data_IF_725510674901
#
_entry.id   IF_725510674901
#
_cell.length_a   1.000
_cell.length_b   1.000
_cell.length_c   1.000
_cell.angle_alpha   90.00
_cell.angle_beta   90.00
_cell.angle_gamma   90.00
#
_symmetry.space_group_name_H-M   'P 1'
#
loop_
_entity.id
_entity.type
_entity.pdbx_description
1 polymer ?
#
# COMPACT_ATOMS: atom_id res chain seq x y z
N UNK A 1 7.01 5.01 20.54
CA UNK A 1 6.61 3.69 20.34
C UNK A 1 5.61 4.02 19.12
N UNK A 2 6.14 3.59 18.20
CA UNK A 2 5.33 3.50 16.61
C UNK A 2 4.13 2.97 16.85
N UNK A 3 3.34 3.38 16.01
CA UNK A 3 1.75 3.40 15.61
C UNK A 3 1.60 2.12 15.21
N UNK A 4 1.72 0.87 16.26
CA UNK A 4 1.00 -0.44 15.98
C UNK A 4 -0.08 -1.00 14.85
N UNK A 5 -1.18 0.45 15.66
CA UNK A 5 -2.48 -0.43 14.51
C UNK A 5 -2.65 -0.04 13.29
N UNK A 6 -1.86 0.74 12.70
CA UNK A 6 -1.60 1.03 11.28
C UNK A 6 -0.15 0.84 11.16
N UNK A 7 0.30 -0.25 9.92
CA UNK A 7 1.52 -0.52 9.33
C UNK A 7 1.94 -0.04 8.44
N UNK A 8 2.54 0.78 7.70
CA UNK A 8 2.41 1.40 5.93
C UNK A 8 4.31 0.49 5.71
N UNK A 9 3.89 0.03 4.58
CA UNK A 9 4.85 -0.77 4.23
C UNK A 9 4.83 -0.85 2.29
N UNK A 10 6.00 -0.38 2.20
CA UNK A 10 6.16 -0.13 0.38
C UNK A 10 6.84 -1.67 0.04
N UNK A 11 6.47 -2.22 -1.09
CA UNK A 11 6.62 -3.26 -1.24
C UNK A 11 6.88 -3.76 -3.02
N UNK A 12 7.66 -3.92 -3.62
CA UNK A 12 8.02 -3.68 -5.00
C UNK A 12 7.29 -5.09 -5.66
N UNK A 13 6.91 -6.02 -4.58
CA UNK A 13 6.79 -7.48 -5.70
C UNK A 13 6.07 -8.13 -4.63
N UNK A 14 5.36 -9.70 -4.90
CA UNK A 14 4.80 -10.54 -4.09
C UNK A 14 5.87 -10.85 -2.80
N UNK A 15 7.20 -11.30 -2.55
CA UNK A 15 7.62 -11.84 -1.59
C UNK A 15 7.93 -10.37 -0.72
N UNK A 16 7.51 -9.35 -1.07
CA UNK A 16 7.77 -8.11 0.20
C UNK A 16 5.70 -8.20 1.01
N UNK A 17 5.50 -8.43 0.22
CA UNK A 17 3.67 -8.40 0.35
C UNK A 17 3.90 -9.57 1.70
N UNK A 18 4.28 -10.66 0.91
CA UNK A 18 3.87 -11.80 1.66
C UNK A 18 4.63 -12.14 3.17
N UNK A 19 5.47 -11.31 3.09
CA UNK A 19 6.41 -11.48 4.34
C UNK A 19 5.86 -10.01 5.38
N UNK A 20 4.98 -8.89 4.98
CA UNK A 20 4.18 -7.95 5.65
C UNK A 20 3.22 -8.57 5.90
N UNK A 21 2.83 -9.67 5.48
CA UNK A 21 1.54 -10.33 6.15
C UNK A 21 1.92 -11.35 7.33
N UNK A 22 2.91 -12.37 7.10
CA UNK A 22 3.64 -12.96 7.99
C UNK A 22 4.10 -12.49 9.08
N UNK A 23 4.81 -11.39 8.72
CA UNK A 23 5.42 -10.47 10.06
C UNK A 23 4.45 -9.86 10.82
N UNK A 24 3.36 -9.28 10.11
CA UNK A 24 2.12 -8.61 10.96
C UNK A 24 1.72 -8.91 11.85
N UNK A 25 1.29 -10.25 11.44
CA UNK A 25 0.22 -11.29 12.06
C UNK A 25 0.97 -11.58 13.24
N UNK A 26 2.17 -11.83 13.08
CA UNK A 26 3.19 -12.36 14.19
C UNK A 26 3.39 -11.32 15.48
N UNK A 27 3.33 -9.95 15.21
CA UNK A 27 3.73 -9.09 15.82
C UNK A 27 2.72 -7.93 16.23
N UNK A 28 1.96 -7.87 15.63
CA UNK A 28 0.75 -7.06 16.05
C UNK A 28 -0.84 -6.94 15.73
N UNK A 29 -1.51 -8.75 15.81
CA UNK A 29 -2.08 -9.19 15.57
C UNK A 29 -3.41 -8.43 14.37
N UNK A 30 -4.48 -7.77 15.03
CA UNK A 30 -4.99 -7.21 14.53
C UNK A 30 -5.05 -5.66 13.52
N UNK A 31 -3.69 -5.71 13.38
CA UNK A 31 -2.72 -4.07 12.71
C UNK A 31 -3.21 -4.08 10.97
N UNK A 32 -3.85 -2.80 10.89
CA UNK A 32 -4.27 -2.31 9.34
C UNK A 32 -2.68 -2.87 8.50
N UNK A 33 -2.03 -3.36 7.93
CA UNK A 33 -1.46 -3.43 6.85
C UNK A 33 -1.74 -2.37 5.65
N UNK A 34 -0.86 -0.97 5.37
CA UNK A 34 -1.13 -0.50 4.66
C UNK A 34 0.15 -0.75 3.43
N UNK A 35 -0.14 -1.55 2.89
CA UNK A 35 0.58 -1.91 1.03
C UNK A 35 0.57 -0.65 0.31
N UNK A 36 2.60 -0.32 0.60
CA UNK A 36 2.52 0.75 -0.55
C UNK A 36 2.55 0.37 -1.89
N UNK A 37 2.38 0.60 -2.99
CA UNK A 37 3.06 0.43 -4.20
C UNK A 37 4.31 0.31 -4.24
N UNK A 38 5.37 0.91 -5.23
CA UNK A 38 6.23 1.56 -5.53
C UNK A 38 6.18 3.17 -6.28
N UNK A 39 7.14 3.73 -5.89
CA UNK A 39 7.07 5.28 -6.00
C UNK A 39 6.36 5.59 -7.52
N UNK A 40 5.18 6.30 -7.98
CA UNK A 40 4.96 6.34 -9.27
C UNK A 40 4.16 5.16 -9.78
N UNK A 41 3.82 3.58 -9.53
CA UNK A 41 4.08 2.75 -9.58
C UNK A 41 2.49 2.78 -10.93
N UNK A 42 1.51 3.68 -9.94
CA UNK A 42 0.78 4.05 -11.15
C UNK A 42 0.77 4.28 -12.86
N UNK A 43 1.96 5.20 -12.81
CA UNK A 43 2.40 5.66 -13.98
C UNK A 43 2.98 4.94 -14.64
N UNK A 44 3.82 3.69 -13.86
CA UNK A 44 4.63 3.02 -14.25
C UNK A 44 4.53 1.59 -15.09
N UNK A 45 3.77 0.74 -13.75
CA UNK A 45 3.14 -0.51 -13.50
C UNK A 45 2.26 -0.50 -14.18
N UNK A 46 1.32 0.63 -13.57
CA UNK A 46 -0.01 0.40 -13.89
C UNK A 46 -1.10 0.02 -12.52
N UNK A 47 -2.12 0.25 -12.63
CA UNK A 47 -3.14 -0.10 -11.32
C UNK A 47 -3.69 -1.78 -11.46
N UNK A 48 -3.66 -2.01 -12.95
CA UNK A 48 -3.75 -3.71 -12.53
C UNK A 48 -2.99 -4.65 -12.16
N UNK A 49 -1.74 -4.33 -12.29
CA UNK A 49 -0.34 -5.04 -11.46
C UNK A 49 -0.44 -4.72 -10.02
N UNK A 50 -0.31 -4.02 -9.29
CA UNK A 50 -0.37 -3.84 -7.94
C UNK A 50 -1.93 -4.09 -7.30
N UNK A 51 -3.45 -4.02 -8.22
CA UNK A 51 -4.37 -5.00 -7.70
C UNK A 51 -4.42 -6.19 -7.44
N UNK A 52 -3.52 -6.95 -8.80
CA UNK A 52 -3.37 -8.00 -8.42
C UNK A 52 -2.58 -8.93 -7.70
N UNK A 53 -1.44 -8.02 -7.15
CA UNK A 53 -0.55 -8.04 -6.06
C UNK A 53 -1.62 -8.27 -4.93
N UNK A 54 -2.30 -7.33 -4.54
CA UNK A 54 -3.18 -7.39 -3.24
C UNK A 54 -4.32 -8.03 -3.54
N UNK A 55 -4.90 -8.35 -4.01
CA UNK A 55 -5.92 -9.55 -4.65
C UNK A 55 -4.99 -10.87 -4.18
N UNK A 56 -4.27 -11.06 -4.73
CA UNK A 56 -3.29 -12.82 -4.38
C UNK A 56 -3.05 -12.69 -2.81
N UNK A 57 -2.68 -11.48 -2.30
CA UNK A 57 -1.94 -11.68 -1.08
C UNK A 57 -3.64 -11.63 0.14
N UNK A 58 -4.28 -11.19 -0.13
CA UNK A 58 -6.14 -11.10 0.50
C UNK A 58 -6.37 -12.80 0.52
N UNK A 59 -6.27 -13.09 -0.82
CA UNK A 59 -6.21 -14.80 -1.32
C UNK A 59 -5.45 -15.61 0.16
N UNK A 60 -4.39 -15.72 -0.01
CA UNK A 60 -3.08 -16.27 1.03
C UNK A 60 -3.08 -15.68 2.22
N UNK A 61 -3.56 -14.66 2.68
CA UNK A 61 -3.87 -14.27 3.90
C UNK A 61 -4.87 -13.87 4.42
N UNK A 62 -6.24 -14.52 4.23
CA UNK A 62 -7.48 -14.03 4.70
C UNK A 62 -7.63 -13.25 6.27
N UNK A 63 -7.00 -13.74 6.90
CA UNK A 63 -7.14 -12.93 8.32
C UNK A 63 -6.28 -11.56 8.63
N UNK A 64 -5.56 -11.54 7.42
CA UNK A 64 -4.59 -9.67 7.48
C UNK A 64 -5.84 -9.04 7.11
N UNK A 65 -5.68 -8.24 7.76
CA UNK A 65 -6.30 -6.51 7.17
C UNK A 65 -5.50 -5.25 6.29
N UNK A 66 -5.21 -6.25 5.09
CA UNK A 66 -4.93 -5.50 4.07
C UNK A 66 -5.54 -4.67 3.51
N UNK A 67 -4.97 -3.59 3.32
CA UNK A 67 -5.15 -2.62 2.03
C UNK A 67 -4.25 -2.33 1.15
N UNK A 68 -4.55 -2.19 0.15
CA UNK A 68 -3.49 -1.56 -1.06
C UNK A 68 -3.83 0.10 -1.15
N UNK A 69 -2.53 1.11 -1.11
CA UNK A 69 -2.61 1.77 -1.87
C UNK A 69 -1.74 2.35 -2.90
N UNK A 70 -2.11 2.57 -4.00
CA UNK A 70 -1.62 2.77 -5.34
C UNK A 70 -0.68 4.34 -5.57
N UNK A 71 0.50 4.15 -5.49
CA UNK A 71 0.86 5.52 -5.52
C UNK A 71 0.64 5.68 -7.22
N UNK A 72 -0.32 7.27 -7.26
CA UNK A 72 -0.49 7.32 -8.88
C UNK A 72 0.04 8.92 -8.59
N UNK A 73 1.03 9.41 -7.75
CA UNK A 73 2.09 10.98 -8.12
C UNK A 73 2.04 11.11 -9.78
N UNK A 74 2.35 12.29 -10.22
CA UNK A 74 2.78 12.15 -11.35
C UNK A 74 1.83 11.47 -12.78
N UNK A 75 0.70 11.00 -12.66
CA UNK A 75 -0.07 10.34 -13.29
C UNK A 75 -1.02 10.19 -12.79
N UNK A 76 -2.43 11.53 -12.57
CA UNK A 76 -4.00 11.78 -11.98
C UNK A 76 -4.60 10.39 -13.05
N UNK A 77 -4.41 10.03 -14.44
CA UNK A 77 -5.42 9.65 -14.97
C UNK A 77 -5.17 8.09 -14.18
N UNK A 78 -3.79 7.54 -13.81
CA UNK A 78 -3.48 6.37 -13.20
C UNK A 78 -5.00 5.83 -12.05
N UNK A 79 -4.92 7.06 -11.08
CA UNK A 79 -5.84 6.70 -10.01
C UNK A 79 -7.72 6.68 -10.60
N UNK A 80 -7.58 7.01 -11.48
CA UNK A 80 -9.36 6.43 -12.18
C UNK A 80 -9.29 5.45 -12.21
N UNK A 81 -8.22 4.58 -13.35
CA UNK A 81 -8.43 2.75 -13.36
C UNK A 81 -8.12 2.35 -12.13
N UNK A 82 -6.64 2.86 -10.95
CA UNK A 82 -7.20 1.95 -9.90
C UNK A 82 -8.59 1.60 -8.76
N UNK A 83 -9.18 3.50 -9.01
CA UNK A 83 -10.49 2.78 -8.34
C UNK A 83 -11.62 1.68 -9.09
N UNK A 84 -11.28 1.42 -9.92
CA UNK A 84 -12.16 0.49 -10.76
C UNK A 84 -11.26 -1.02 -10.27
N UNK A 85 -10.68 -1.02 -9.91
CA UNK A 85 -9.96 -2.66 -9.39
C UNK A 85 -9.55 -2.74 -8.13
N UNK A 86 -10.64 -2.49 -7.00
CA UNK A 86 -10.86 -2.62 -6.05
C UNK A 86 -9.69 -2.42 -5.27
N UNK A 87 -8.76 -1.76 -5.50
CA UNK A 87 -7.79 -1.07 -4.33
C UNK A 87 -8.27 0.24 -3.34
N UNK A 88 -8.14 0.00 -2.31
CA UNK A 88 -8.60 0.82 -1.04
C UNK A 88 -7.94 2.25 -1.35
N UNK A 89 -6.71 2.76 -1.60
CA UNK A 89 -6.59 3.77 -1.63
C UNK A 89 -5.63 4.41 -2.95
N UNK A 90 -5.81 5.72 -3.04
CA UNK A 90 -4.59 6.50 -4.27
C UNK A 90 -3.91 7.08 -3.82
N UNK A 91 -2.47 7.14 -3.81
CA UNK A 91 -1.99 8.29 -3.38
C UNK A 91 -1.99 9.19 -4.55
N UNK A 92 -2.11 10.53 -4.37
CA UNK A 92 -1.88 11.53 -5.55
C UNK A 92 -1.19 13.06 -4.86
N UNK A 93 -0.38 13.59 -6.10
CA UNK A 93 0.07 15.19 -5.59
C UNK A 93 -0.82 15.92 -5.04
N UNK A 94 -0.30 16.55 -3.95
CA UNK A 94 -1.11 17.36 -3.20
C UNK A 94 -1.29 18.46 -3.69
N UNK A 95 -0.97 19.00 -4.97
CA UNK A 95 -1.46 20.27 -5.52
C UNK A 95 -2.55 19.77 -6.39
N UNK A 96 -3.51 19.66 -6.12
CA UNK A 96 -4.63 19.03 -6.69
C UNK A 96 -5.65 19.87 -6.58
N UNK A 97 -6.37 21.01 -7.98
CA UNK A 97 -7.73 21.44 -7.61
C UNK A 97 -8.91 21.46 -6.62
N UNK A 98 -9.36 22.10 -6.06
CA UNK A 98 -10.27 21.49 -5.30
C UNK A 98 -11.52 20.69 -5.57
N UNK A 99 -11.80 21.52 -6.64
CA UNK A 99 -13.13 20.73 -7.42
C UNK A 99 -12.85 19.64 -8.18
N UNK A 100 -11.42 19.48 -8.58
CA UNK A 100 -11.07 17.93 -8.73
C UNK A 100 -11.01 17.14 -7.54
N UNK A 101 -10.16 17.25 -6.90
CA UNK A 101 -10.10 16.50 -5.39
C UNK A 101 -11.48 16.32 -4.78
N UNK A 102 -11.91 17.00 -4.64
CA UNK A 102 -13.52 16.62 -4.35
C UNK A 102 -14.73 15.53 -5.45
N UNK A 103 -13.93 15.89 -6.96
CA UNK A 103 -15.09 14.76 -7.90
C UNK A 103 -13.81 13.19 -7.55
N UNK A 104 -12.37 13.54 -7.51
CA UNK A 104 -11.61 12.17 -7.40
C UNK A 104 -12.36 11.60 -5.92
N UNK A 105 -12.53 12.18 -4.65
CA UNK A 105 -12.89 11.30 -3.64
C UNK A 105 -14.60 10.94 -4.06
N UNK A 106 -15.43 12.13 -4.34
CA UNK A 106 -17.21 11.30 -5.14
C UNK A 106 -16.53 9.81 -5.65
N UNK A 107 -15.83 9.81 -6.45
CA UNK A 107 -15.76 8.80 -7.42
C UNK A 107 -14.94 7.27 -6.42
N UNK A 108 -14.56 7.56 -5.55
CA UNK A 108 -13.40 7.06 -4.87
C UNK A 108 -14.23 6.54 -4.09
N UNK A 109 -15.38 7.16 -3.33
CA UNK A 109 -15.83 6.94 -2.15
C UNK A 109 -17.14 5.87 -2.49
N UNK A 110 -17.89 5.78 -4.04
CA UNK A 110 -18.44 4.65 -4.57
C UNK A 110 -18.33 3.69 -4.98
N UNK A 111 -16.52 3.63 -5.14
CA UNK A 111 -15.82 2.13 -5.28
C UNK A 111 -15.39 1.94 -4.26
N UNK A 112 -14.93 2.52 -3.00
CA UNK A 112 -14.57 2.19 -1.86
C UNK A 112 -12.68 2.38 -1.60
N UNK A 113 -12.59 3.68 -2.63
CA UNK A 113 -11.74 3.59 -2.93
C UNK A 113 -11.00 5.30 -2.35
N UNK A 114 -9.94 5.42 -1.60
CA UNK A 114 -10.03 6.64 -0.56
C UNK A 114 -8.93 7.75 -1.91
N UNK A 115 -9.34 8.82 -1.93
CA UNK A 115 -8.30 9.45 -2.33
C UNK A 115 -6.99 9.91 -0.99
N UNK A 116 -5.85 10.01 -0.84
CA UNK A 116 -4.79 10.61 -0.01
C UNK A 116 -3.78 11.33 -0.92
N UNK A 117 -3.36 12.25 -0.38
CA UNK A 117 -2.43 13.36 -0.81
C UNK A 117 -1.07 13.02 0.44
N UNK A 118 -1.42 12.58 1.29
CA UNK A 118 -0.33 12.68 2.52
C UNK A 118 0.20 11.13 2.84
N UNK A 119 1.45 11.00 3.20
CA UNK A 119 1.66 9.60 3.68
C UNK A 119 2.56 10.27 5.07
N UNK A 120 2.32 8.88 6.30
CA UNK A 120 3.10 9.19 7.30
C UNK A 120 4.53 9.84 6.74
N UNK A 121 5.37 10.16 8.43
CA UNK A 121 6.40 10.47 8.31
C UNK A 121 7.59 9.38 7.70
N UNK A 122 8.49 9.36 6.74
CA UNK A 122 9.15 8.61 5.90
C UNK A 122 9.70 7.78 6.72
N UNK A 123 10.15 7.45 8.23
CA UNK A 123 10.67 6.88 9.15
C UNK A 123 9.76 5.89 9.66
N UNK A 124 8.31 6.40 9.69
CA UNK A 124 7.09 5.23 9.87
C UNK A 124 6.62 4.46 8.79
N UNK A 125 7.75 4.42 7.92
CA UNK A 125 7.51 3.49 6.37
C UNK A 125 8.50 2.63 6.50
N UNK A 126 8.48 1.56 6.36
CA UNK A 126 9.10 0.10 5.70
C UNK A 126 9.19 -0.12 4.60
N UNK A 127 10.21 0.20 3.72
CA UNK A 127 10.31 -0.29 2.36
C UNK A 127 11.03 -1.98 2.07
N UNK A 128 10.34 -3.13 1.30
CA UNK A 128 10.88 -4.02 1.69
C UNK A 128 11.74 -4.72 1.05
N UNK A 129 12.47 -4.01 -0.08
CA UNK A 129 13.99 -4.54 -0.39
C UNK A 129 13.87 -5.79 -1.12
N UNK A 130 12.73 -6.61 -1.35
CA UNK A 130 12.14 -7.69 -2.14
C UNK A 130 12.48 -7.86 -3.90
N UNK A 131 13.21 -6.70 -4.47
CA UNK A 131 14.01 -6.88 -5.43
C UNK A 131 15.32 -7.07 -5.25
N UNK A 132 15.66 -7.98 -4.19
CA UNK A 132 17.45 -7.75 -4.17
C UNK A 132 17.02 -9.14 -2.89
N UNK A 133 16.61 -9.04 -1.57
CA UNK A 133 16.09 -9.65 -0.66
C UNK A 133 16.06 -10.91 -0.52
N UNK A 134 16.83 -12.28 0.32
CA UNK A 134 15.72 -13.45 0.36
C UNK A 134 14.56 -13.17 1.44
N UNK A 135 13.86 -13.89 1.19
CA UNK A 135 12.33 -14.22 1.89
C UNK A 135 12.91 -14.09 3.96
N UNK A 136 13.73 -14.78 3.85
CA UNK A 136 13.96 -14.98 5.26
C UNK A 136 14.84 -13.79 5.69
N UNK A 137 15.82 -12.68 5.05
CA UNK A 137 15.83 -11.66 5.39
C UNK A 137 14.78 -10.66 5.21
N UNK A 138 13.94 -10.81 4.63
CA UNK A 138 13.00 -9.50 4.22
C UNK A 138 11.97 -9.85 5.73
N UNK A 139 11.64 -11.07 6.34
CA UNK A 139 11.02 -11.23 7.42
C UNK A 139 12.15 -10.89 8.96
N UNK A 140 13.23 -11.41 9.25
CA UNK A 140 14.05 -10.88 9.91
C UNK A 140 14.09 -9.05 9.60
N UNK A 141 14.18 -8.45 8.50
CA UNK A 141 14.58 -6.77 8.58
C UNK A 141 13.08 -6.50 9.13
N UNK A 142 12.44 -6.92 8.57
CA UNK A 142 10.62 -6.00 8.79
C UNK A 142 10.23 -6.43 10.26
N UNK A 143 10.74 -7.72 11.09
CA UNK A 143 10.32 -8.20 12.50
C UNK A 143 11.36 -6.86 13.22
N UNK A 144 12.27 -6.43 13.09
CA UNK A 144 13.44 -5.48 13.78
C UNK A 144 13.17 -4.33 13.95
N UNK A 145 12.46 -3.98 12.52
CA UNK A 145 11.65 -2.53 12.14
C UNK A 145 10.82 -2.34 12.82
N UNK A 146 9.72 -3.26 13.20
CA UNK A 146 8.49 -3.44 13.86
C UNK A 146 8.79 -3.48 15.69
N UNK A 147 9.76 -4.03 15.85
CA UNK A 147 10.12 -4.39 17.26
C UNK A 147 11.01 -2.64 18.29
N UNK A 148 10.99 -1.86 17.44
CA UNK A 148 11.83 -0.92 17.65
C UNK A 148 11.02 0.57 17.49
#
# INVERSE_FOLDING_TARGET
>A
MKDTTNLFIRIHGMAGGQSACRVAGLVAGRARINLLSPENAGASLGAQWFATLIGRLRTEFPDALIHGILDCRGRRASALAAMETGLDAVLLDDDLPDDLKARLENLGSRSGCRVITALPDPDRIYETGDDHLPDAELDRRLAAFLAG
#
